data_IF_347245610811
#
_entry.id   IF_347245610811
#
_cell.length_a   1.000
_cell.length_b   1.000
_cell.length_c   1.000
_cell.angle_alpha   90.00
_cell.angle_beta   90.00
_cell.angle_gamma   90.00
#
_symmetry.space_group_name_H-M   'P 1'
#
loop_
_entity.id
_entity.type
_entity.pdbx_description
1 polymer ?
#
# COMPACT_ATOMS: atom_id res chain seq x y z
N UNK A 1 11.41 -13.96 13.76
CA UNK A 1 10.66 -14.00 12.44
C UNK A 1 9.90 -12.83 11.84
N UNK A 2 10.45 -11.91 10.41
CA UNK A 2 9.32 -11.17 10.32
C UNK A 2 8.36 -12.20 9.30
N UNK A 3 7.21 -11.73 10.13
CA UNK A 3 6.24 -12.19 8.71
C UNK A 3 6.13 -12.44 7.64
N UNK A 4 5.95 -12.72 6.60
CA UNK A 4 6.10 -13.56 5.30
C UNK A 4 7.52 -13.83 4.57
N UNK A 5 8.20 -13.46 5.52
CA UNK A 5 9.67 -13.06 4.61
C UNK A 5 10.36 -15.11 4.33
N UNK A 6 10.69 -15.06 3.10
CA UNK A 6 11.29 -16.37 2.92
C UNK A 6 13.05 -15.99 2.33
N UNK A 7 13.94 -16.89 3.68
CA UNK A 7 15.63 -16.15 3.31
C UNK A 7 16.30 -17.15 2.37
N UNK A 8 15.80 -18.35 2.40
CA UNK A 8 16.46 -19.17 1.71
C UNK A 8 16.19 -19.26 0.21
N UNK A 9 17.35 -19.46 -0.45
CA UNK A 9 17.16 -19.16 -2.16
C UNK A 9 16.16 -20.25 -2.10
N UNK A 10 16.74 -21.54 -2.40
CA UNK A 10 16.26 -22.76 -2.49
C UNK A 10 14.68 -22.65 -2.14
N UNK A 11 13.95 -22.50 -1.11
CA UNK A 11 12.81 -22.23 -0.59
C UNK A 11 12.28 -21.15 -1.30
N UNK A 12 12.60 -20.20 -2.20
CA UNK A 12 12.31 -18.90 -3.10
C UNK A 12 12.08 -19.75 -4.09
N UNK A 13 12.72 -20.38 -5.13
CA UNK A 13 12.78 -21.01 -6.10
C UNK A 13 11.28 -22.03 -6.00
N UNK A 14 11.27 -22.50 -5.16
CA UNK A 14 10.05 -23.65 -4.90
C UNK A 14 8.48 -22.95 -4.82
N UNK A 15 8.47 -21.81 -4.48
CA UNK A 15 7.43 -20.95 -4.41
C UNK A 15 7.05 -20.56 -5.69
N UNK A 16 5.19 -20.96 -6.04
CA UNK A 16 4.57 -20.45 -6.91
C UNK A 16 4.31 -18.47 -6.99
N UNK A 17 4.83 -18.09 -7.71
CA UNK A 17 4.93 -16.77 -7.37
C UNK A 17 4.08 -16.15 -8.04
N UNK A 18 3.20 -16.82 -9.41
CA UNK A 18 1.96 -16.68 -9.47
C UNK A 18 1.02 -15.80 -8.79
N UNK A 19 0.47 -14.64 -9.73
CA UNK A 19 -1.05 -13.96 -9.52
C UNK A 19 -1.97 -14.49 -9.82
N UNK A 20 -2.97 -14.31 -9.65
CA UNK A 20 -4.29 -14.31 -10.25
C UNK A 20 -3.50 -13.97 -11.79
N UNK A 21 -4.27 -14.88 -13.14
CA UNK A 21 -3.66 -13.58 -14.10
C UNK A 21 -4.45 -12.66 -14.45
N UNK A 22 -4.09 -12.23 -15.58
CA UNK A 22 -5.01 -11.32 -15.92
C UNK A 22 -6.24 -11.55 -16.59
N UNK A 23 -6.95 -12.51 -17.19
CA UNK A 23 -7.90 -13.25 -17.89
C UNK A 23 -8.70 -13.91 -17.33
N UNK A 24 -8.52 -14.42 -15.88
CA UNK A 24 -8.86 -15.47 -14.95
C UNK A 24 -10.48 -14.76 -14.25
N UNK A 25 -11.32 -15.86 -14.71
CA UNK A 25 -12.90 -15.33 -13.78
C UNK A 25 -12.67 -14.58 -12.50
N UNK A 26 -11.70 -14.70 -11.73
CA UNK A 26 -11.75 -13.79 -10.48
C UNK A 26 -11.19 -12.21 -11.07
N UNK A 27 -10.56 -11.81 -12.10
CA UNK A 27 -10.05 -10.50 -12.43
C UNK A 27 -11.02 -10.09 -13.15
N UNK A 28 -11.44 -10.73 -13.92
CA UNK A 28 -12.91 -10.46 -14.81
C UNK A 28 -14.25 -10.06 -13.88
N UNK A 29 -14.20 -11.06 -12.37
CA UNK A 29 -15.22 -10.32 -11.36
C UNK A 29 -14.86 -9.02 -11.10
N UNK A 30 -13.49 -8.72 -10.42
CA UNK A 30 -12.96 -7.71 -10.10
C UNK A 30 -13.16 -6.29 -10.44
N UNK A 31 -12.67 -6.52 -12.36
CA UNK A 31 -13.20 -5.34 -13.01
C UNK A 31 -14.45 -5.05 -13.16
N UNK A 32 -15.48 -6.10 -13.18
CA UNK A 32 -16.46 -5.92 -13.73
C UNK A 32 -17.73 -5.49 -12.51
N UNK A 33 -16.77 -5.45 -10.68
CA UNK A 33 -17.24 -4.76 -9.90
C UNK A 33 -16.64 -3.47 -9.67
N UNK A 34 -15.53 -2.39 -10.31
CA UNK A 34 -15.09 -1.63 -10.25
C UNK A 34 -15.75 -0.98 -11.29
N UNK A 35 -15.92 -1.44 -12.15
CA UNK A 35 -16.97 -0.98 -13.61
C UNK A 35 -18.23 -0.10 -13.18
N UNK A 36 -19.00 -0.98 -11.94
CA UNK A 36 -20.05 -1.09 -11.70
C UNK A 36 -19.86 0.08 -10.73
N UNK A 37 -19.53 0.16 -9.73
CA UNK A 37 -18.84 0.96 -8.78
C UNK A 37 -18.35 2.46 -9.09
N UNK A 38 -17.62 2.62 -9.95
CA UNK A 38 -17.04 3.61 -11.13
C UNK A 38 -18.55 4.52 -11.67
N UNK A 39 -19.31 3.92 -12.40
CA UNK A 39 -20.67 4.07 -12.98
C UNK A 39 -21.31 4.36 -12.02
N UNK A 40 -21.87 4.06 -10.97
CA UNK A 40 -22.43 4.72 -9.70
C UNK A 40 -22.10 6.09 -8.79
N UNK A 41 -21.04 6.34 -9.00
CA UNK A 41 -20.26 7.09 -8.94
C UNK A 41 -20.07 8.63 -9.45
N UNK A 42 -20.36 7.96 -10.94
CA UNK A 42 -20.28 9.05 -11.98
C UNK A 42 -18.71 9.43 -12.38
N UNK A 43 -17.68 8.27 -11.84
CA UNK A 43 -16.25 8.10 -11.69
C UNK A 43 -15.48 8.92 -13.06
N UNK A 44 -16.58 8.87 -14.36
CA UNK A 44 -15.97 9.35 -15.69
C UNK A 44 -15.36 10.70 -15.49
N UNK A 45 -15.67 11.36 -14.49
CA UNK A 45 -15.40 12.50 -14.37
C UNK A 45 -13.98 12.81 -13.52
N UNK A 46 -13.51 11.45 -12.73
CA UNK A 46 -12.21 12.23 -12.00
C UNK A 46 -10.92 10.97 -12.40
N UNK A 47 -9.83 11.21 -12.60
CA UNK A 47 -8.82 10.89 -12.80
C UNK A 47 -8.28 9.44 -11.84
N UNK A 48 -8.13 8.67 -11.78
CA UNK A 48 -7.11 7.83 -10.73
C UNK A 48 -6.11 8.21 -10.45
N UNK A 49 -5.61 8.26 -9.17
CA UNK A 49 -4.48 8.80 -8.79
C UNK A 49 -4.17 7.76 -8.32
N UNK A 50 -2.71 7.55 -8.68
CA UNK A 50 -1.99 6.21 -8.83
C UNK A 50 -0.60 6.92 -8.01
N UNK A 51 -0.40 6.21 -6.62
CA UNK A 51 0.89 6.31 -5.81
C UNK A 51 1.84 5.52 -5.16
N UNK A 52 3.47 5.35 -5.94
CA UNK A 52 4.01 4.48 -5.10
C UNK A 52 5.11 5.33 -4.21
N UNK A 53 5.33 4.54 -3.28
CA UNK A 53 6.06 4.63 -2.30
C UNK A 53 6.81 3.73 -1.45
N UNK A 54 7.02 4.15 -0.38
CA UNK A 54 8.37 3.62 0.23
C UNK A 54 7.34 2.71 2.00
N UNK A 55 8.11 1.91 3.22
CA UNK A 55 7.32 2.50 3.95
C UNK A 55 7.99 3.13 5.67
N UNK A 56 9.26 3.96 4.92
CA UNK A 56 10.19 4.38 5.00
C UNK A 56 10.56 5.81 4.82
N UNK A 57 11.03 7.04 5.92
CA UNK A 57 11.55 7.71 4.61
C UNK A 57 12.96 8.56 5.62
N UNK A 58 13.24 7.65 6.74
CA UNK A 58 14.00 8.47 7.49
C UNK A 58 15.05 7.33 7.73
N UNK A 59 15.92 7.45 5.86
CA UNK A 59 16.90 6.29 6.08
C UNK A 59 18.13 6.88 5.35
N UNK A 60 19.22 6.95 6.51
CA UNK A 60 20.44 7.90 6.31
C UNK A 60 21.30 7.91 5.00
N UNK A 61 21.27 5.98 4.56
CA UNK A 61 21.83 5.33 3.28
C UNK A 61 21.58 6.01 1.95
N UNK A 62 20.65 6.72 2.08
CA UNK A 62 19.99 7.32 1.06
C UNK A 62 20.61 8.78 0.72
N UNK A 63 21.44 9.03 1.54
CA UNK A 63 22.02 10.37 1.18
C UNK A 63 23.43 9.63 0.07
N UNK A 64 23.13 10.89 -0.89
CA UNK A 64 23.79 10.38 -2.12
C UNK A 64 23.42 9.67 -3.59
N UNK A 65 22.16 8.88 -2.80
CA UNK A 65 21.07 8.13 -3.91
C UNK A 65 19.96 8.69 -3.96
N UNK A 66 19.10 8.82 -3.18
CA UNK A 66 17.56 9.43 -3.34
C UNK A 66 17.84 10.99 -2.79
N UNK A 67 18.60 11.07 -1.81
CA UNK A 67 18.46 12.82 -1.39
C UNK A 67 19.93 13.36 -1.83
N UNK A 68 20.21 14.15 -2.18
CA UNK A 68 21.25 14.88 -2.18
C UNK A 68 22.40 14.65 -0.97
N UNK A 69 23.66 14.16 -1.65
CA UNK A 69 24.68 14.76 -1.00
C UNK A 69 24.76 16.03 -0.14
N UNK A 70 25.29 15.28 1.67
CA UNK A 70 25.66 16.28 2.40
C UNK A 70 23.53 17.07 3.15
N UNK A 71 22.31 15.84 2.88
CA UNK A 71 21.17 16.03 3.41
C UNK A 71 21.16 15.66 4.64
N UNK A 72 20.48 17.13 5.49
CA UNK A 72 20.55 16.92 7.04
C UNK A 72 19.14 15.43 7.40
N UNK A 73 19.28 15.26 8.13
CA UNK A 73 17.96 14.39 8.50
C UNK A 73 16.79 14.93 8.56
N UNK A 74 16.49 16.13 9.23
CA UNK A 74 15.25 16.81 9.18
C UNK A 74 14.70 17.42 8.01
N UNK A 75 15.09 17.09 6.69
CA UNK A 75 15.46 17.27 5.67
C UNK A 75 14.72 16.11 4.79
N UNK A 76 15.23 15.02 5.08
CA UNK A 76 14.82 13.57 4.27
C UNK A 76 13.48 13.41 4.03
N UNK A 77 11.91 13.80 4.69
CA UNK A 77 10.85 13.94 4.22
C UNK A 77 10.98 14.71 3.12
N UNK A 78 11.32 15.93 2.82
CA UNK A 78 11.14 16.96 1.87
C UNK A 78 12.05 16.28 0.99
N UNK A 79 13.15 16.05 0.96
CA UNK A 79 13.85 15.17 -0.54
C UNK A 79 13.28 13.57 -0.73
N UNK A 80 12.53 13.10 0.28
CA UNK A 80 11.97 11.88 -0.01
C UNK A 80 10.49 12.39 -0.91
N UNK A 81 9.54 13.11 -0.67
CA UNK A 81 8.70 13.39 -0.97
C UNK A 81 8.57 14.28 -2.62
N UNK A 82 10.05 14.81 -2.84
CA UNK A 82 10.44 15.22 -4.42
C UNK A 82 10.09 13.82 -5.41
N UNK A 83 10.44 12.70 -4.65
CA UNK A 83 10.73 11.07 -5.67
C UNK A 83 9.32 10.56 -5.57
N UNK A 84 8.83 10.27 -4.09
CA UNK A 84 7.56 9.20 -3.80
C UNK A 84 6.64 10.15 -3.80
N UNK A 85 5.17 9.03 -4.17
CA UNK A 85 3.57 9.88 -4.40
C UNK A 85 3.14 9.80 -3.03
N UNK A 86 3.76 8.92 -1.57
CA UNK A 86 3.26 8.51 -0.45
C UNK A 86 4.36 7.60 0.06
N UNK A 87 4.42 7.77 1.54
CA UNK A 87 4.81 7.06 2.60
C UNK A 87 3.66 6.30 2.95
N UNK A 88 3.90 5.03 3.86
CA UNK A 88 3.29 3.96 4.81
C UNK A 88 3.71 4.53 6.08
N UNK A 89 3.25 5.39 7.11
CA UNK A 89 3.75 5.23 8.14
C UNK A 89 3.26 4.27 9.45
N UNK A 90 4.84 3.82 8.98
CA UNK A 90 5.02 2.06 10.13
C UNK A 90 5.26 2.55 11.76
N UNK A 91 5.60 4.02 12.08
CA UNK A 91 5.83 4.28 13.35
C UNK A 91 4.52 4.32 14.22
N UNK A 92 3.46 4.85 13.69
CA UNK A 92 2.22 5.02 14.58
C UNK A 92 1.68 3.77 14.89
N UNK A 93 2.49 2.24 14.40
CA UNK A 93 1.90 1.40 14.76
C UNK A 93 2.43 1.23 16.66
N UNK A 94 3.70 1.61 16.50
CA UNK A 94 4.71 1.34 17.81
C UNK A 94 3.92 2.88 19.04
N UNK A 95 4.09 3.62 18.09
CA UNK A 95 4.15 5.33 18.92
C UNK A 95 3.64 6.06 18.08
N UNK A 96 2.74 6.99 18.69
CA UNK A 96 1.56 7.87 18.34
C UNK A 96 2.60 9.36 18.20
N UNK A 97 2.92 10.10 16.98
CA UNK A 97 4.64 11.13 16.75
C UNK A 97 3.57 12.21 17.48
N UNK A 98 4.54 13.36 18.32
CA UNK A 98 3.30 14.70 18.66
C UNK A 98 2.63 15.32 17.31
N UNK A 99 1.63 16.19 17.73
CA UNK A 99 0.50 16.55 16.66
C UNK A 99 1.97 17.71 16.18
N UNK A 100 3.01 18.36 16.47
CA UNK A 100 3.95 19.16 16.18
C UNK A 100 4.59 18.84 15.07
N UNK A 101 4.87 17.68 15.40
CA UNK A 101 6.04 16.40 14.18
C UNK A 101 4.94 16.28 13.32
N UNK A 102 3.80 15.72 13.28
CA UNK A 102 3.06 15.55 11.99
C UNK A 102 2.43 16.70 11.47
N UNK A 103 2.15 17.48 11.94
CA UNK A 103 1.55 19.42 10.96
C UNK A 103 3.18 19.63 10.51
N UNK A 104 4.36 19.71 11.06
CA UNK A 104 5.88 19.79 10.07
C UNK A 104 5.79 18.48 8.88
N UNK A 105 5.76 17.74 9.18
CA UNK A 105 5.74 16.50 8.18
C UNK A 105 4.90 17.09 6.95
N UNK A 106 3.38 17.27 6.91
CA UNK A 106 2.72 17.58 6.50
C UNK A 106 2.91 19.22 5.73
N UNK A 107 3.50 20.20 6.69
CA UNK A 107 4.38 21.35 5.48
C UNK A 107 5.23 21.11 4.89
N UNK A 108 5.98 20.40 4.96
CA UNK A 108 7.69 19.87 4.49
C UNK A 108 7.56 18.92 3.51
N UNK A 109 6.42 18.40 3.25
CA UNK A 109 6.11 17.42 2.24
C UNK A 109 5.59 18.08 0.79
N UNK A 110 5.04 17.60 -0.44
CA UNK A 110 5.26 18.23 -1.62
C UNK A 110 3.41 18.34 -1.16
N UNK A 111 2.77 19.00 -2.45
CA UNK A 111 1.25 19.37 -2.36
C UNK A 111 0.40 18.23 -2.77
N UNK A 112 1.03 17.07 -3.79
CA UNK A 112 0.32 15.81 -3.94
C UNK A 112 0.81 15.06 -3.42
N UNK A 113 1.93 14.95 -2.33
CA UNK A 113 2.14 13.66 -1.04
C UNK A 113 0.97 13.99 -0.34
N UNK A 114 1.09 12.27 0.13
CA UNK A 114 0.46 11.74 0.78
C UNK A 114 0.78 11.27 1.82
N UNK A 115 0.22 10.85 3.14
CA UNK A 115 0.99 9.62 4.47
C UNK A 115 -0.47 8.48 4.16
N UNK A 116 -0.01 7.16 4.51
CA UNK A 116 -0.56 6.33 5.10
C UNK A 116 -0.40 5.44 6.49
N UNK A 117 -0.74 6.31 7.42
CA UNK A 117 -0.26 6.18 8.34
C UNK A 117 -1.38 4.60 9.08
N UNK A 118 -0.42 3.43 9.72
CA UNK A 118 -0.70 2.46 9.99
C UNK A 118 -1.81 2.69 11.91
N UNK A 119 -2.92 1.95 12.03
CA UNK A 119 -3.19 1.70 13.30
C UNK A 119 -2.52 1.46 14.42
N UNK A 120 -2.69 2.05 15.36
CA UNK A 120 -1.70 1.63 16.75
C UNK A 120 -1.90 -0.13 17.08
N UNK A 121 -0.94 -0.33 17.56
CA UNK A 121 -1.14 -1.88 18.26
C UNK A 121 -1.98 -1.81 18.99
N UNK A 122 -2.08 -1.08 20.10
CA UNK A 122 -3.22 -1.31 21.07
C UNK A 122 -4.38 -1.14 20.47
N UNK A 123 -5.18 -0.83 19.28
CA UNK A 123 -6.27 -1.47 18.60
C UNK A 123 -6.32 -2.15 17.54
N UNK A 124 -4.82 -2.18 16.40
CA UNK A 124 -4.65 -3.33 16.01
C UNK A 124 -4.97 -5.10 16.55
N UNK A 125 -4.04 -5.21 17.50
CA UNK A 125 -3.66 -6.48 18.32
C UNK A 125 -4.99 -6.71 19.19
N UNK A 126 -6.32 -5.98 19.53
CA UNK A 126 -6.89 -6.07 20.53
C UNK A 126 -8.62 -6.50 20.21
N UNK A 127 -8.20 -6.47 18.75
CA UNK A 127 -9.44 -6.56 17.79
C UNK A 127 -9.45 -8.44 17.76
N UNK A 128 -10.72 -8.80 18.28
CA UNK A 128 -10.88 -10.16 18.17
C UNK A 128 -10.36 -10.70 19.66
N UNK A 129 -10.12 -9.25 21.03
CA UNK A 129 -9.73 -10.09 22.02
C UNK A 129 -10.34 -8.81 23.01
N UNK A 130 -9.93 -7.96 22.98
CA UNK A 130 -10.64 -6.71 24.38
C UNK A 130 -10.25 -5.31 23.33
N UNK A 131 -11.22 -5.02 22.12
CA UNK A 131 -10.98 -3.82 21.67
C UNK A 131 -12.03 -3.01 22.78
N UNK A 132 -11.28 -2.19 22.91
CA UNK A 132 -11.54 -0.69 23.03
C UNK A 132 -11.64 0.22 22.95
N UNK A 133 -12.62 1.10 22.47
CA UNK A 133 -12.67 2.10 21.53
C UNK A 133 -12.40 3.75 22.06
N UNK A 134 -12.24 3.54 23.33
CA UNK A 134 -11.16 4.82 23.57
C UNK A 134 -10.04 4.85 23.36
N UNK A 135 -9.17 4.06 22.82
CA UNK A 135 -7.73 3.92 22.16
C UNK A 135 -8.17 4.61 20.82
N UNK A 136 -9.05 4.86 20.13
CA UNK A 136 -9.24 5.57 18.90
C UNK A 136 -8.93 7.08 18.88
N UNK A 137 -9.54 7.62 19.78
CA UNK A 137 -9.18 9.17 20.49
C UNK A 137 -7.87 9.97 19.57
N UNK A 138 -7.03 9.57 20.54
CA UNK A 138 -5.47 9.58 20.44
C UNK A 138 -5.11 9.84 18.88
N UNK A 139 -5.52 8.37 17.91
CA UNK A 139 -5.25 8.26 16.87
C UNK A 139 -5.67 8.97 15.68
N UNK A 140 -6.96 9.40 16.36
CA UNK A 140 -7.62 10.25 15.13
C UNK A 140 -7.30 11.82 15.19
N UNK A 141 -6.73 12.20 16.49
CA UNK A 141 -6.65 13.51 16.65
C UNK A 141 -5.13 13.60 15.27
N UNK A 142 -4.04 12.72 15.36
CA UNK A 142 -2.77 12.23 14.57
C UNK A 142 -3.09 12.38 12.93
N UNK A 143 -4.28 11.87 13.21
CA UNK A 143 -4.72 11.28 11.34
C UNK A 143 -5.49 13.00 10.95
N UNK A 144 -5.92 13.35 11.67
CA UNK A 144 -6.56 14.84 11.93
C UNK A 144 -5.54 15.99 11.29
N UNK A 145 -4.44 15.67 12.31
CA UNK A 145 -3.20 17.19 12.00
C UNK A 145 -2.65 16.25 10.24
N UNK A 146 -2.53 15.05 9.99
CA UNK A 146 -2.38 15.15 8.47
C UNK A 146 -2.99 15.62 7.52
N UNK A 147 -4.30 15.99 7.53
CA UNK A 147 -5.14 16.44 6.61
C UNK A 147 -4.58 17.95 6.01
N UNK A 148 -4.48 18.03 4.83
CA UNK A 148 -5.34 17.24 3.74
C UNK A 148 -4.33 16.00 3.09
N UNK A 149 -3.64 15.80 3.69
CA UNK A 149 -2.27 15.20 3.47
C UNK A 149 -2.47 13.26 3.59
N UNK A 150 -3.47 13.46 4.24
CA UNK A 150 -3.62 11.99 4.44
C UNK A 150 -4.35 11.53 2.85
N UNK A 151 -3.89 10.03 2.47
CA UNK A 151 -4.22 8.74 1.75
C UNK A 151 -5.59 8.64 2.31
N UNK A 152 -4.95 7.69 3.14
CA UNK A 152 -5.93 6.60 3.50
C UNK A 152 -5.19 5.97 4.77
N UNK A 153 -5.93 5.49 5.76
CA UNK A 153 -5.10 4.36 6.75
C UNK A 153 -5.36 3.42 6.61
N UNK A 154 -4.57 2.81 7.62
CA UNK A 154 -4.88 0.82 7.09
C UNK A 154 -4.62 0.27 8.65
N UNK A 155 -5.02 -0.59 8.80
CA UNK A 155 -5.25 -1.88 10.01
C UNK A 155 -4.92 -3.04 9.42
N UNK A 156 -3.94 -3.91 10.72
CA UNK A 156 -3.36 -4.92 9.82
C UNK A 156 -3.19 -6.20 11.13
N UNK A 157 -4.31 -6.93 10.32
CA UNK A 157 -4.88 -8.11 11.85
C UNK A 157 -3.39 -9.24 11.75
N UNK A 158 -3.42 -9.38 13.50
CA UNK A 158 -2.25 -9.96 13.33
C UNK A 158 -2.75 -11.91 12.69
N UNK A 159 -1.82 -12.35 12.87
CA UNK A 159 -2.08 -13.78 11.67
C UNK A 159 -2.63 -14.93 12.71
N UNK A 160 -2.95 -14.82 13.71
CA UNK A 160 -3.71 -15.78 14.68
C UNK A 160 -4.89 -14.73 14.93
N UNK A 161 -5.72 -14.13 13.85
CA UNK A 161 -7.03 -13.48 14.30
C UNK A 161 -7.75 -14.25 13.21
N UNK A 162 -8.49 -15.02 13.60
CA UNK A 162 -9.03 -15.89 12.16
C UNK A 162 -10.67 -15.15 12.69
N UNK A 163 -11.81 -16.14 11.80
CA UNK A 163 -12.86 -15.19 11.34
C UNK A 163 -13.51 -14.93 12.83
N UNK A 164 -13.27 -15.42 14.05
CA UNK A 164 -14.10 -14.13 15.20
C UNK A 164 -13.70 -13.10 15.40
N UNK A 165 -12.83 -12.66 14.88
CA UNK A 165 -12.24 -10.91 14.78
C UNK A 165 -13.12 -9.93 14.31
N UNK A 166 -14.50 -10.80 12.81
CA UNK A 166 -15.05 -9.93 12.33
C UNK A 166 -16.06 -9.01 13.08
N UNK A 167 -16.40 -9.54 14.06
CA UNK A 167 -17.39 -8.62 14.85
C UNK A 167 -16.78 -7.46 15.54
N UNK A 168 -15.63 -7.44 16.10
CA UNK A 168 -14.92 -6.59 16.75
C UNK A 168 -14.09 -5.91 15.51
N UNK A 169 -14.05 -6.11 14.60
CA UNK A 169 -13.84 -5.62 13.54
C UNK A 169 -14.53 -4.49 12.85
N UNK A 170 -15.86 -5.03 12.56
CA UNK A 170 -17.14 -4.29 12.16
C UNK A 170 -17.58 -3.29 12.36
N UNK A 171 -17.99 -3.65 14.53
CA UNK A 171 -17.90 -2.50 15.20
C UNK A 171 -16.65 -1.45 15.18
N UNK A 172 -15.41 -1.44 15.17
CA UNK A 172 -14.17 -0.84 15.04
C UNK A 172 -14.74 0.14 13.89
N UNK A 173 -15.03 -0.60 12.72
CA UNK A 173 -15.23 0.01 11.28
C UNK A 173 -16.25 0.92 11.06
N UNK A 174 -17.62 1.03 11.72
CA UNK A 174 -18.86 1.54 12.55
C UNK A 174 -18.54 2.44 13.26
N UNK A 175 -17.61 2.48 14.17
CA UNK A 175 -17.11 3.83 15.01
C UNK A 175 -16.25 4.67 14.53
N UNK A 176 -16.15 4.62 13.30
CA UNK A 176 -15.15 5.60 12.35
C UNK A 176 -15.77 7.17 11.43
N UNK A 177 -15.02 7.86 11.92
CA UNK A 177 -15.88 9.08 11.03
C UNK A 177 -15.63 9.38 9.87
N UNK A 178 -16.74 9.54 9.52
CA UNK A 178 -16.99 9.84 7.58
C UNK A 178 -16.18 10.13 6.77
N UNK A 179 -14.97 10.33 7.22
CA UNK A 179 -13.96 10.67 6.58
C UNK A 179 -12.78 9.82 6.45
N UNK A 180 -13.07 9.04 7.65
CA UNK A 180 -11.38 7.70 7.66
C UNK A 180 -12.33 6.90 7.28
N UNK A 181 -11.61 6.04 6.38
CA UNK A 181 -11.81 4.66 5.64
C UNK A 181 -10.82 3.77 5.58
N UNK A 182 -10.22 3.07 6.63
CA UNK A 182 -9.19 2.18 6.37
C UNK A 182 -9.42 1.10 5.75
N UNK A 183 -7.59 0.93 4.94
CA UNK A 183 -7.64 -0.88 3.84
C UNK A 183 -7.60 -1.15 5.33
N UNK A 184 -8.11 -2.71 5.51
CA UNK A 184 -7.61 -3.63 6.11
C UNK A 184 -6.40 -4.88 5.68
N UNK A 185 -5.62 -5.14 5.90
CA UNK A 185 -4.86 -6.60 5.41
C UNK A 185 -5.35 -7.57 6.73
N UNK A 186 -5.81 -8.93 5.80
CA UNK A 186 -5.98 -10.03 6.60
C UNK A 186 -4.45 -10.62 6.29
N UNK A 187 -4.88 -11.42 7.06
CA UNK A 187 -3.24 -12.59 7.42
C UNK A 187 -3.56 -13.74 7.54
N UNK A 188 -5.02 -14.04 8.24
CA UNK A 188 -5.29 -15.74 8.60
C UNK A 188 -5.86 -16.42 7.69
N UNK A 189 -5.23 -17.50 7.42
CA UNK A 189 -6.10 -18.34 6.08
C UNK A 189 -7.34 -18.39 5.97
N UNK A 190 -8.46 -18.48 7.08
CA UNK A 190 -9.86 -18.67 7.20
C UNK A 190 -10.06 -17.59 6.18
N UNK A 191 -9.41 -16.33 5.99
CA UNK A 191 -10.20 -15.48 5.18
C UNK A 191 -10.06 -15.58 3.54
N UNK A 192 -9.60 -16.43 3.34
CA UNK A 192 -9.10 -17.04 1.67
C UNK A 192 -9.87 -18.09 1.54
N UNK A 193 -9.96 -17.67 0.12
CA UNK A 193 -9.80 -19.33 -0.59
C UNK A 193 -9.31 -19.41 -1.78
N UNK A 194 -7.93 -19.84 -1.63
CA UNK A 194 -6.67 -19.49 -2.54
C UNK A 194 -6.20 -17.84 -3.13
N UNK A 195 -5.84 -17.27 -3.37
CA UNK A 195 -5.80 -15.85 -3.74
C UNK A 195 -7.09 -14.91 -3.88
N UNK A 196 -7.91 -15.25 -3.04
CA UNK A 196 -9.40 -14.96 -3.18
C UNK A 196 -9.64 -14.51 -1.44
N UNK A 197 -10.17 -13.15 -0.68
CA UNK A 197 -11.12 -13.27 -0.03
C UNK A 197 -12.23 -13.56 -0.57
N UNK A 198 -12.81 -13.75 1.29
CA UNK A 198 -14.23 -14.34 1.14
C UNK A 198 -15.34 -13.63 0.81
N UNK A 199 -16.08 -13.82 0.16
CA UNK A 199 -17.60 -12.60 -0.65
C UNK A 199 -17.88 -12.16 1.06
N UNK A 200 -17.95 -12.58 2.04
CA UNK A 200 -18.29 -12.09 3.43
C UNK A 200 -17.49 -10.81 3.51
N UNK A 201 -16.49 -11.37 3.80
CA UNK A 201 -15.04 -10.00 4.10
C UNK A 201 -15.67 -9.10 3.19
N UNK A 202 -15.44 -9.04 1.91
CA UNK A 202 -15.63 -7.81 1.23
C UNK A 202 -16.72 -7.24 0.88
N UNK A 203 -18.17 -7.69 1.58
CA UNK A 203 -19.34 -7.49 1.43
C UNK A 203 -19.57 -6.21 2.81
N UNK A 204 -18.98 -6.84 4.23
CA UNK A 204 -18.23 -6.06 4.91
C UNK A 204 -17.47 -5.04 5.10
N UNK A 205 -16.23 -5.28 4.19
CA UNK A 205 -15.28 -4.17 3.83
C UNK A 205 -16.13 -2.57 3.19
N UNK A 206 -16.65 -3.64 2.25
CA UNK A 206 -17.70 -2.30 0.76
C UNK A 206 -18.87 -1.83 1.72
N UNK A 207 -19.89 -2.44 2.84
CA UNK A 207 -20.64 -1.90 3.82
C UNK A 207 -20.11 -0.24 4.21
N UNK A 208 -18.66 -0.64 5.17
CA UNK A 208 -17.72 0.30 5.46
C UNK A 208 -17.09 1.25 4.79
N UNK A 209 -17.48 1.29 3.38
CA UNK A 209 -16.22 2.15 2.34
C UNK A 209 -14.95 1.87 3.10
N UNK A 210 -14.69 0.75 3.51
CA UNK A 210 -13.39 0.63 3.60
C UNK A 210 -12.83 -0.92 2.08
N UNK A 211 -10.98 -0.56 2.56
CA UNK A 211 -10.57 -1.21 1.16
C UNK A 211 -10.15 -2.59 1.73
N UNK A 212 -9.49 -3.75 0.85
CA UNK A 212 -8.66 -4.88 1.29
C UNK A 212 -7.19 -4.12 1.18
N UNK A 213 -6.19 -4.56 1.96
CA UNK A 213 -5.20 -4.22 1.19
C UNK A 213 -4.48 -5.74 0.93
N UNK A 214 -3.93 -5.51 -0.01
CA UNK A 214 -3.19 -7.14 -0.60
C UNK A 214 -1.60 -6.96 -0.40
N UNK A 215 -1.36 -8.22 -0.13
CA UNK A 215 0.07 -7.99 0.24
C UNK A 215 0.64 -8.87 -0.57
N UNK A 216 1.27 -8.96 -1.62
CA UNK A 216 2.19 -9.40 -2.46
C UNK A 216 3.44 -10.14 -1.54
N UNK A 217 4.01 -11.05 -1.00
CA UNK A 217 5.03 -11.83 -0.17
C UNK A 217 5.33 -13.14 -0.07
N UNK A 218 7.02 -13.60 -0.27
CA UNK A 218 6.57 -14.89 0.03
C UNK A 218 6.36 -16.04 0.50
N UNK A 219 6.34 -15.89 1.51
CA UNK A 219 5.57 -16.98 2.81
C UNK A 219 4.48 -17.04 2.80
N UNK A 220 3.56 -16.43 1.99
CA UNK A 220 2.27 -16.00 2.47
C UNK A 220 1.53 -15.69 1.12
N UNK A 221 1.47 -16.92 0.21
CA UNK A 221 0.51 -16.29 -1.41
C UNK A 221 -0.72 -16.25 -1.64
N UNK A 222 -1.41 -16.56 -0.31
CA UNK A 222 -3.04 -16.10 -0.30
C UNK A 222 -3.24 -14.83 -0.11
N UNK A 223 -2.03 -14.32 0.61
CA UNK A 223 -2.51 -12.65 0.45
C UNK A 223 -2.10 -11.98 -0.97
N UNK A 224 -1.69 -12.35 -1.56
CA UNK A 224 -1.64 -11.97 -3.08
C UNK A 224 -3.19 -11.86 -3.66
N UNK A 225 -4.11 -11.58 -2.94
CA UNK A 225 -5.62 -12.14 -3.24
C UNK A 225 -6.47 -11.14 -4.29
N UNK A 226 -5.86 -9.98 -5.15
CA UNK A 226 -6.85 -8.98 -5.58
C UNK A 226 -7.83 -8.68 -5.63
N UNK A 227 -8.58 -8.94 -4.78
CA UNK A 227 -10.04 -8.65 -4.43
C UNK A 227 -9.95 -7.01 -4.04
N UNK A 228 -11.08 -6.55 -4.74
CA UNK A 228 -11.51 -5.09 -4.35
C UNK A 228 -12.64 -4.85 -4.14
N UNK A 229 -13.01 -4.35 -2.42
CA UNK A 229 -14.11 -3.55 -1.53
C UNK A 229 -14.45 -2.57 -2.06
N UNK A 230 -13.56 -1.79 -2.60
CA UNK A 230 -14.02 -0.25 -3.10
C UNK A 230 -13.40 0.22 -3.95
N UNK A 231 -13.38 1.86 -4.66
CA UNK A 231 -12.63 1.72 -5.60
C UNK A 231 -11.27 2.18 -5.05
N UNK A 232 -10.68 2.37 -4.05
CA UNK A 232 -9.44 2.26 -3.29
C UNK A 232 -8.87 1.50 -3.33
N UNK A 233 -7.43 1.44 -3.10
CA UNK A 233 -6.84 -0.01 -2.78
C UNK A 233 -5.41 0.59 -2.41
N UNK A 234 -4.92 -0.65 -1.27
CA UNK A 234 -3.19 -0.87 -0.76
C UNK A 234 -2.88 -1.83 -0.84
N UNK A 235 -1.53 -1.44 -1.69
CA UNK A 235 -0.57 -2.39 -2.16
C UNK A 235 0.26 -2.77 -1.57
N UNK A 236 0.36 -3.52 -0.66
CA UNK A 236 1.79 -4.11 -0.19
C UNK A 236 3.11 -5.06 -1.15
N UNK A 237 3.86 -4.78 -1.53
CA UNK A 237 4.80 -5.29 -2.00
C UNK A 237 6.11 -6.03 -1.27
N UNK A 238 6.08 -7.28 -0.99
CA UNK A 238 7.27 -7.85 0.35
C UNK A 238 8.08 -8.20 -1.26
N UNK A 239 9.52 -7.71 -1.06
CA UNK A 239 10.53 -8.09 -2.24
C UNK A 239 10.96 -9.67 -1.81
N UNK A 240 11.75 -10.36 -2.17
CA UNK A 240 12.60 -11.46 -1.92
C UNK A 240 13.67 -11.06 -2.04
N UNK A 241 14.03 -9.58 -1.71
CA UNK A 241 15.59 -9.68 -1.70
C UNK A 241 16.74 -9.48 -2.80
N UNK A 242 16.26 -9.55 -3.60
CA UNK A 242 16.67 -9.33 -4.92
C UNK A 242 16.78 -10.82 -5.97
N UNK A 243 15.93 -11.64 -5.86
CA UNK A 243 15.45 -12.62 -6.47
C UNK A 243 14.59 -12.51 -7.79
N UNK A 244 14.63 -13.06 -8.70
CA UNK A 244 14.58 -12.91 -9.93
C UNK A 244 12.87 -12.36 -10.06
N UNK A 245 11.89 -13.20 -9.21
CA UNK A 245 10.18 -13.04 -8.99
C UNK A 245 10.13 -12.07 -8.82
N UNK A 246 10.87 -10.81 -8.06
CA UNK A 246 10.47 -9.64 -7.79
C UNK A 246 10.31 -8.82 -8.87
N UNK A 247 10.89 -8.66 -10.01
CA UNK A 247 10.52 -7.90 -11.42
C UNK A 247 9.50 -8.46 -12.03
N UNK A 248 9.45 -10.14 -12.30
CA UNK A 248 7.96 -11.13 -12.59
C UNK A 248 6.77 -10.66 -11.69
N UNK A 249 6.86 -10.27 -10.86
CA UNK A 249 5.50 -9.82 -9.68
C UNK A 249 5.32 -8.54 -9.59
N UNK A 250 6.26 -7.40 -9.65
CA UNK A 250 6.30 -6.44 -10.38
C UNK A 250 5.67 -5.86 -11.82
N UNK A 251 6.45 -6.57 -12.48
CA UNK A 251 5.67 -6.65 -13.40
C UNK A 251 4.11 -6.76 -14.24
N UNK A 252 3.75 -7.75 -13.11
CA UNK A 252 2.18 -8.45 -13.04
C UNK A 252 1.60 -7.22 -12.39
N UNK A 253 1.90 -6.67 -11.33
CA UNK A 253 1.14 -5.76 -10.73
C UNK A 253 1.09 -4.28 -11.18
N UNK A 254 2.03 -3.74 -12.23
CA UNK A 254 1.78 -3.33 -13.36
C UNK A 254 1.03 -2.97 -14.06
N UNK A 255 0.67 -4.19 -15.03
CA UNK A 255 -0.30 -4.57 -16.24
C UNK A 255 -1.79 -4.71 -15.47
N UNK A 256 -1.71 -5.22 -14.04
CA UNK A 256 -3.23 -5.29 -13.45
C UNK A 256 -3.56 -4.09 -12.92
N UNK A 257 -2.61 -2.87 -12.55
CA UNK A 257 -2.98 -1.71 -12.18
C UNK A 257 -2.91 -0.97 -13.24
N UNK A 258 -2.78 -0.95 -14.60
CA UNK A 258 -2.96 -0.54 -15.53
C UNK A 258 -4.99 -0.80 -16.01
N UNK A 259 -5.25 -1.81 -16.13
CA UNK A 259 -6.61 -2.65 -16.09
C UNK A 259 -7.36 -1.83 -15.21
N UNK A 260 -7.11 -1.46 -13.95
CA UNK A 260 -8.19 -0.89 -12.80
C UNK A 260 -8.28 -0.15 -13.28
N UNK A 261 -6.91 0.66 -13.67
CA UNK A 261 -7.25 2.16 -14.02
C UNK A 261 -7.82 2.03 -15.46
N UNK A 262 -7.72 1.67 -15.79
CA UNK A 262 -8.89 1.74 -17.34
C UNK A 262 -10.54 1.45 -16.53
N UNK A 263 -11.00 0.73 -15.73
CA UNK A 263 -11.49 0.15 -15.22
C UNK A 263 -12.51 1.24 -14.25
N UNK A 264 -11.50 2.14 -14.27
CA UNK A 264 -12.36 3.50 -13.62
C UNK A 264 -11.67 3.45 -11.96
N UNK A 265 -11.04 2.64 -11.15
CA UNK A 265 -10.52 2.67 -10.58
C UNK A 265 -10.01 3.99 -9.87
N UNK A 266 -10.22 4.26 -8.34
CA UNK A 266 -10.37 6.02 -8.00
C UNK A 266 -9.08 6.05 -7.32
N UNK A 267 -8.17 5.60 -6.52
CA UNK A 267 -6.99 5.44 -5.91
C UNK A 267 -6.43 3.92 -5.88
N UNK A 268 -4.74 3.94 -6.08
CA UNK A 268 -4.36 2.97 -6.06
C UNK A 268 -3.05 3.79 -5.38
N UNK A 269 -2.93 2.81 -4.26
CA UNK A 269 -1.36 3.31 -3.56
C UNK A 269 -0.76 1.86 -3.13
N UNK A 270 0.46 1.62 -3.91
CA UNK A 270 0.80 0.95 -3.57
C UNK A 270 2.86 1.07 -2.86
N UNK A 271 2.87 0.55 -2.56
CA UNK A 271 4.00 0.12 -1.11
C UNK A 271 5.03 -0.71 -0.75
N UNK A 272 6.82 -0.59 -1.01
CA UNK A 272 7.35 -1.35 -1.69
C UNK A 272 7.89 -1.07 -0.53
N UNK A 273 8.60 -2.79 -0.11
CA UNK A 273 9.70 -3.22 0.91
C UNK A 273 10.62 -4.04 0.78
N UNK A 274 11.61 -3.22 0.98
CA UNK A 274 13.06 -4.96 0.75
C UNK A 274 13.53 -4.72 2.19
N UNK A 275 14.47 -5.88 2.64
CA UNK A 275 15.41 -5.86 3.30
C UNK A 275 16.77 -4.73 3.37
N UNK A 276 17.37 -4.74 1.79
CA UNK A 276 18.12 -3.62 1.77
C UNK A 276 17.60 -2.39 1.14
N UNK A 277 17.35 -1.24 2.24
CA UNK A 277 16.87 0.44 1.33
C UNK A 277 17.72 0.87 0.41
N UNK A 278 18.63 0.02 -0.30
CA UNK A 278 18.95 0.64 -1.31
C UNK A 278 18.07 -0.12 -2.55
N UNK A 279 17.87 -1.74 -2.61
CA UNK A 279 17.66 -2.29 -3.15
C UNK A 279 15.63 -2.08 -3.32
N UNK A 280 15.37 -1.37 -2.34
CA UNK A 280 14.13 -0.40 -1.65
C UNK A 280 13.82 0.58 -3.23
N UNK A 281 14.44 1.47 -2.64
CA UNK A 281 14.57 2.76 -4.03
C UNK A 281 14.67 2.18 -5.36
N UNK A 282 15.64 1.41 -5.68
CA UNK A 282 15.78 0.72 -7.19
C UNK A 282 14.48 -0.42 -7.51
N UNK A 283 14.07 -1.11 -6.55
CA UNK A 283 13.00 -1.81 -7.11
C UNK A 283 11.39 -0.78 -7.38
N UNK A 284 10.85 0.16 -6.28
CA UNK A 284 10.57 1.05 -6.10
C UNK A 284 10.50 2.30 -7.85
N UNK A 285 11.48 2.38 -8.08
CA UNK A 285 11.66 2.88 -9.01
C UNK A 285 11.41 2.15 -10.69
N UNK A 286 12.46 1.18 -10.90
CA UNK A 286 12.08 -0.26 -11.55
C UNK A 286 10.39 -0.18 -11.55
N UNK A 287 9.32 -0.18 -10.58
CA UNK A 287 8.26 -0.30 -10.74
C UNK A 287 6.95 0.60 -11.11
N UNK A 288 7.79 1.97 -11.00
CA UNK A 288 7.29 2.98 -11.53
C UNK A 288 7.65 2.87 -13.40
N UNK A 289 8.64 2.41 -13.33
CA UNK A 289 8.49 2.26 -15.14
C UNK A 289 7.74 1.64 -15.73
N UNK A 290 7.76 0.09 -15.04
CA UNK A 290 7.40 -0.65 -15.66
C UNK A 290 5.48 -0.71 -15.66
N UNK A 291 5.26 0.21 -14.70
CA UNK A 291 4.23 1.10 -14.72
C UNK A 291 3.70 1.98 -15.44
N UNK A 292 4.39 2.91 -16.09
CA UNK A 292 4.16 3.81 -16.90
C UNK A 292 4.61 2.40 -18.77
N UNK A 293 4.82 1.85 -18.27
CA UNK A 293 4.51 1.02 -20.10
C UNK A 293 3.16 0.41 -19.90
N UNK A 294 2.95 0.01 -18.71
CA UNK A 294 1.91 -0.81 -18.44
C UNK A 294 0.53 0.18 -18.98
N UNK A 295 0.67 1.28 -18.50
CA UNK A 295 -0.27 2.45 -18.60
C UNK A 295 -0.25 2.84 -20.20
N UNK A 296 0.75 3.01 -20.56
CA UNK A 296 0.89 3.41 -22.27
C UNK A 296 0.24 2.77 -23.26
N UNK A 297 0.29 1.04 -22.71
CA UNK A 297 0.36 -0.21 -23.80
C UNK A 297 -1.12 -0.10 -23.39
N UNK A 298 -1.96 0.68 -22.58
CA UNK A 298 -3.35 0.39 -22.61
C UNK A 298 -3.93 1.33 -22.99
N UNK A 299 -3.22 2.56 -23.64
CA UNK A 299 -3.85 3.83 -24.11
C UNK A 299 -3.95 5.01 -23.44
N UNK A 300 -3.34 4.85 -22.15
CA UNK A 300 -3.87 5.36 -20.67
C UNK A 300 -2.43 7.18 -21.06
N UNK A 301 -2.63 8.01 -21.23
CA UNK A 301 -1.37 9.30 -21.00
C UNK A 301 -1.24 9.50 -19.64
N UNK A 302 -1.65 9.11 -18.48
CA UNK A 302 -1.57 9.22 -17.00
C UNK A 302 0.45 8.72 -17.33
N UNK A 303 0.69 9.28 -16.67
CA UNK A 303 2.31 9.11 -16.08
C UNK A 303 2.49 9.65 -14.66
N UNK A 304 3.64 8.39 -14.27
CA UNK A 304 4.09 8.63 -12.70
C UNK A 304 5.34 9.03 -12.81
N UNK A 305 5.68 9.76 -12.18
CA UNK A 305 6.89 10.48 -11.71
C UNK A 305 8.33 9.49 -11.43
N UNK A 306 9.11 9.21 -12.36
CA UNK A 306 9.94 8.24 -12.30
C UNK A 306 11.05 8.68 -11.40
N UNK A 307 11.63 8.08 -10.08
CA UNK A 307 12.05 8.39 -8.97
C UNK A 307 13.30 8.93 -9.70
N UNK A 308 14.31 10.32 -9.60
CA UNK A 308 15.37 10.72 -9.79
C UNK A 308 16.53 9.58 -8.72
N UNK A 309 17.01 9.42 -8.90
CA UNK A 309 17.98 8.71 -8.05
C UNK A 309 19.35 9.40 -8.78
N UNK A 310 20.39 10.12 -7.86
CA UNK A 310 21.35 10.70 -8.06
C UNK A 310 22.66 9.72 -8.49
N UNK A 311 22.66 8.07 -8.29
CA UNK A 311 24.07 7.66 -8.97
C UNK A 311 23.78 7.20 -10.00
N UNK A 312 22.42 7.47 -10.75
CA UNK A 312 22.05 7.04 -12.24
C UNK A 312 22.46 8.36 -12.79
N UNK A 313 21.95 9.36 -12.25
CA UNK A 313 22.42 10.86 -13.10
C UNK A 313 24.02 11.08 -13.04
N UNK A 314 24.89 10.27 -12.44
CA UNK A 314 26.30 10.00 -12.56
C UNK A 314 26.50 8.95 -13.23
N UNK A 315 26.14 8.42 -13.73
CA UNK A 315 26.66 7.36 -15.32
C UNK A 315 26.07 8.04 -16.38
N UNK A 316 25.27 9.05 -16.47
CA UNK A 316 24.94 9.40 -18.23
C UNK A 316 25.89 11.32 -17.80
N UNK A 317 26.88 11.05 -17.21
CA UNK A 317 28.12 12.34 -17.31
C UNK A 317 29.47 11.41 -18.04
N UNK A 318 29.52 10.30 -18.72
CA UNK A 318 30.34 9.57 -19.22
C UNK A 318 29.95 9.13 -20.04
#
# INVERSE_FOLDING_TARGET
>A
MKFGRVRDAAALDAIEFSLPGLDDEEEKAQLSRIERAARRRGSGRHPTTIRVGLPIFSEPRWIGRLYPPGTASGQFLEEYAKAFGVVEVSSTFYALPPIEQLTRWRNSSGREFRFIPKFPASISRSIGRRLDLRDLEPFLERVEALQPKLAQTFIQLPPDRGRSALRDLEILLASLPRGIHPAVEFRHPSFFRGQRLLPDVIDLLAEHRSAAVITDTAGFRELAHVSVSSLRTLIRFAASDGHPSDRIRLSHWAARIARWHQAGMQQIDMTIHAEDPIAEIELASSFVELLNQALLRQGSALQIPVPRLYHRLQTELF
#
